data_IF_213081886453
#
_entry.id   IF_213081886453
#
_cell.length_a   1.000
_cell.length_b   1.000
_cell.length_c   1.000
_cell.angle_alpha   90.00
_cell.angle_beta   90.00
_cell.angle_gamma   90.00
#
_symmetry.space_group_name_H-M   'P 1'
#
loop_
_entity.id
_entity.type
_entity.pdbx_description
1 polymer ?
#
# COMPACT_ATOMS: atom_id res chain seq x y z
N UNK A 1 14.81 6.15 51.50
CA UNK A 1 13.85 6.82 52.20
C UNK A 1 12.53 6.61 51.28
N UNK A 2 11.95 6.89 51.83
CA UNK A 2 10.26 6.56 51.67
C UNK A 2 9.12 6.07 50.06
N UNK A 3 8.57 5.53 50.18
CA UNK A 3 6.95 5.19 50.52
C UNK A 3 6.26 6.53 50.05
N UNK A 4 5.54 6.58 49.12
CA UNK A 4 3.91 6.45 49.33
C UNK A 4 3.49 6.29 47.58
N UNK A 5 2.21 5.78 47.28
CA UNK A 5 1.34 5.88 45.97
C UNK A 5 0.36 4.86 45.87
N UNK A 6 0.22 3.53 46.68
CA UNK A 6 -0.92 2.76 46.44
C UNK A 6 -1.97 3.04 46.96
N UNK A 7 -3.01 4.53 46.59
CA UNK A 7 -4.24 4.36 46.79
C UNK A 7 -4.88 5.01 46.04
N UNK A 8 -5.49 4.20 44.71
CA UNK A 8 -6.12 4.63 43.76
C UNK A 8 -7.35 3.66 42.97
N UNK A 9 -6.94 2.15 43.66
CA UNK A 9 -7.63 1.11 42.52
C UNK A 9 -9.15 0.76 43.39
N UNK A 10 -9.96 2.02 43.79
CA UNK A 10 -11.21 1.08 45.10
C UNK A 10 -12.57 1.44 44.20
N UNK A 11 -12.10 2.03 42.89
CA UNK A 11 -13.38 2.60 42.25
C UNK A 11 -13.77 1.65 41.03
N UNK A 12 -12.55 0.54 40.38
CA UNK A 12 -13.27 0.09 39.30
C UNK A 12 -13.60 -1.40 39.64
N UNK A 13 -14.08 -2.02 40.43
CA UNK A 13 -14.73 -3.00 40.88
C UNK A 13 -16.39 -3.29 40.96
N UNK A 14 -17.18 -2.50 40.78
CA UNK A 14 -18.28 -1.85 41.08
C UNK A 14 -19.10 -1.70 39.69
N UNK A 15 -18.20 -1.24 39.23
CA UNK A 15 -19.04 -0.64 37.69
C UNK A 15 -19.03 -1.94 36.77
N UNK A 16 -18.49 -3.34 36.80
CA UNK A 16 -18.32 -4.64 35.91
C UNK A 16 -19.57 -5.27 35.85
N UNK A 17 -19.99 -5.09 37.38
CA UNK A 17 -21.41 -6.40 37.88
C UNK A 17 -22.42 -5.56 37.66
N UNK A 18 -22.54 -4.59 36.92
CA UNK A 18 -24.10 -3.71 36.77
C UNK A 18 -24.40 -3.67 35.43
N UNK A 19 -24.00 -4.55 34.10
CA UNK A 19 -24.50 -4.43 32.61
C UNK A 19 -24.43 -5.56 32.16
N UNK A 20 -24.72 -6.45 32.83
CA UNK A 20 -24.49 -7.89 32.38
C UNK A 20 -26.38 -9.14 32.79
N UNK A 21 -27.09 -7.77 33.63
CA UNK A 21 -28.31 -8.33 33.77
C UNK A 21 -29.31 -7.32 34.02
N UNK A 22 -30.53 -7.79 33.21
CA UNK A 22 -31.59 -6.85 32.93
C UNK A 22 -31.71 -6.24 31.34
N UNK A 23 -31.44 -7.34 30.27
CA UNK A 23 -33.10 -7.03 29.57
C UNK A 23 -32.90 -8.55 29.14
N UNK A 24 -33.14 -9.17 29.82
CA UNK A 24 -34.18 -10.78 29.10
C UNK A 24 -35.42 -10.40 29.80
N UNK A 25 -37.03 -10.53 29.37
CA UNK A 25 -38.30 -9.82 29.79
C UNK A 25 -38.71 -8.87 29.02
N UNK A 26 -39.25 -8.98 28.16
CA UNK A 26 -40.07 -8.23 27.02
C UNK A 26 -40.54 -8.88 25.56
N UNK A 27 -40.81 -10.30 25.86
CA UNK A 27 -40.96 -10.43 24.59
C UNK A 27 -42.70 -11.32 24.64
N UNK A 28 -43.67 -10.45 24.48
CA UNK A 28 -44.86 -11.55 24.22
C UNK A 28 -45.80 -10.24 23.69
N UNK A 29 -46.90 -11.36 22.59
CA UNK A 29 -47.92 -10.83 22.12
C UNK A 29 -48.19 -10.29 20.90
N UNK A 30 -48.31 -11.14 20.03
CA UNK A 30 -48.60 -10.97 18.61
C UNK A 30 -49.95 -11.86 18.28
N UNK A 31 -51.15 -11.22 18.29
CA UNK A 31 -52.74 -11.76 18.03
C UNK A 31 -52.92 -12.08 16.51
N UNK A 32 -53.05 -13.67 16.23
CA UNK A 32 -53.19 -14.07 14.85
C UNK A 32 -54.78 -12.87 14.35
N UNK A 33 -54.91 -13.03 13.23
CA UNK A 33 -55.85 -12.22 12.14
C UNK A 33 -56.42 -13.63 11.36
N UNK A 34 -57.60 -13.92 11.72
CA UNK A 34 -58.62 -14.87 10.62
C UNK A 34 -58.54 -14.35 9.67
N UNK A 35 -58.52 -15.83 8.38
CA UNK A 35 -58.13 -15.48 7.04
C UNK A 35 -59.48 -15.10 6.54
N UNK A 36 -59.89 -13.75 5.63
CA UNK A 36 -61.01 -13.31 5.03
C UNK A 36 -62.09 -14.75 3.98
N UNK A 37 -63.28 -14.33 4.00
CA UNK A 37 -64.19 -15.00 3.44
C UNK A 37 -64.12 -15.24 1.49
N UNK A 38 -64.66 -16.18 1.14
CA UNK A 38 -65.34 -16.80 -0.06
C UNK A 38 -65.20 -15.57 -1.48
N UNK A 39 -64.41 -16.16 -2.50
CA UNK A 39 -65.32 -15.81 -4.01
C UNK A 39 -66.47 -16.77 -4.19
N UNK A 40 -67.94 -15.78 -4.88
CA UNK A 40 -68.50 -16.52 -5.00
C UNK A 40 -69.01 -16.89 -6.34
N UNK A 41 -69.91 -18.24 -6.85
CA UNK A 41 -70.07 -19.04 -7.99
C UNK A 41 -70.42 -18.30 -8.99
N UNK A 42 -69.55 -18.53 -10.12
CA UNK A 42 -70.18 -17.90 -11.42
C UNK A 42 -68.94 -17.25 -12.40
N UNK A 43 -67.58 -17.35 -12.03
CA UNK A 43 -66.79 -16.50 -12.98
C UNK A 43 -66.40 -17.78 -13.58
N UNK A 44 -66.25 -17.80 -15.43
CA UNK A 44 -65.49 -18.18 -16.45
C UNK A 44 -63.92 -18.57 -16.17
N UNK A 45 -63.61 -19.42 -16.77
CA UNK A 45 -62.13 -19.95 -16.49
C UNK A 45 -61.42 -18.97 -17.60
N UNK A 46 -60.55 -18.20 -16.94
CA UNK A 46 -59.39 -17.53 -17.72
C UNK A 46 -58.54 -18.35 -18.01
N UNK A 47 -57.65 -18.26 -19.04
CA UNK A 47 -56.95 -19.02 -19.82
C UNK A 47 -55.40 -19.08 -18.98
N UNK A 48 -54.61 -19.63 -19.04
CA UNK A 48 -53.81 -19.86 -18.21
C UNK A 48 -52.86 -18.73 -18.21
N UNK A 49 -52.28 -17.66 -17.45
CA UNK A 49 -51.28 -16.87 -17.60
C UNK A 49 -50.10 -17.16 -17.64
N UNK A 50 -49.10 -17.27 -18.66
CA UNK A 50 -47.51 -17.22 -18.91
C UNK A 50 -47.12 -17.49 -17.58
N UNK A 51 -46.55 -18.78 -17.50
CA UNK A 51 -45.72 -19.07 -16.58
C UNK A 51 -44.34 -18.01 -16.37
N UNK A 52 -44.72 -16.70 -15.82
CA UNK A 52 -43.71 -16.29 -15.05
C UNK A 52 -43.34 -17.41 -13.62
N UNK A 53 -41.70 -17.98 -14.16
CA UNK A 53 -40.76 -18.76 -13.14
C UNK A 53 -40.93 -17.55 -12.35
N UNK A 54 -41.88 -18.21 -11.28
CA UNK A 54 -41.44 -17.64 -9.84
C UNK A 54 -39.79 -17.75 -9.52
N UNK A 55 -38.68 -16.49 -9.32
CA UNK A 55 -37.86 -16.39 -9.63
C UNK A 55 -37.34 -16.78 -7.86
N UNK A 56 -36.59 -18.29 -7.23
CA UNK A 56 -36.16 -18.51 -6.41
C UNK A 56 -35.26 -17.53 -5.87
N UNK A 57 -35.06 -16.83 -5.16
CA UNK A 57 -34.11 -16.32 -4.72
C UNK A 57 -33.37 -17.66 -3.50
N UNK A 58 -32.04 -17.81 -3.93
CA UNK A 58 -31.46 -18.45 -3.02
C UNK A 58 -30.25 -17.82 -2.03
N UNK A 59 -30.79 -17.81 -0.86
CA UNK A 59 -29.90 -17.57 -0.56
C UNK A 59 -29.14 -18.03 -0.41
N UNK A 60 -27.76 -17.56 -0.52
CA UNK A 60 -26.29 -18.60 -0.31
C UNK A 60 -25.48 -18.78 -1.10
N UNK A 61 -26.47 -18.67 -2.45
CA UNK A 61 -25.59 -18.63 -4.28
C UNK A 61 -24.83 -17.26 -3.50
N UNK A 62 -23.44 -18.48 -4.01
CA UNK A 62 -22.02 -17.05 -3.91
C UNK A 62 -21.90 -16.57 -5.34
N UNK A 63 -23.12 -16.40 -6.32
CA UNK A 63 -23.05 -15.77 -7.64
C UNK A 63 -23.68 -14.80 -7.56
N UNK A 64 -23.45 -13.61 -7.34
CA UNK A 64 -24.52 -12.25 -7.31
C UNK A 64 -25.26 -12.40 -8.84
N UNK A 65 -26.77 -11.77 -8.32
CA UNK A 65 -27.55 -11.93 -9.37
C UNK A 65 -27.58 -10.76 -9.69
N UNK A 66 -28.20 -10.44 -11.37
CA UNK A 66 -28.18 -9.48 -12.12
C UNK A 66 -28.63 -8.32 -11.79
N UNK A 67 -29.81 -8.11 -10.69
CA UNK A 67 -30.06 -7.07 -10.03
C UNK A 67 -29.16 -6.46 -9.06
N UNK A 68 -28.38 -7.20 -8.23
CA UNK A 68 -27.35 -6.61 -7.60
C UNK A 68 -26.08 -5.63 -8.06
N UNK A 69 -25.53 -6.36 -8.96
CA UNK A 69 -24.59 -5.87 -10.06
C UNK A 69 -25.41 -5.26 -11.27
N UNK A 70 -25.52 -3.67 -10.97
CA UNK A 70 -25.85 -2.63 -12.11
C UNK A 70 -25.36 -3.01 -13.49
N UNK A 71 -25.51 -1.97 -14.22
CA UNK A 71 -24.49 -2.46 -15.94
C UNK A 71 -22.84 -2.25 -15.80
N UNK A 72 -22.91 -1.62 -14.77
CA UNK A 72 -21.27 -1.92 -14.13
C UNK A 72 -20.86 -2.21 -13.40
N UNK A 73 -20.20 -3.12 -12.83
CA UNK A 73 -19.54 -4.16 -11.46
C UNK A 73 -19.39 -3.09 -10.99
N UNK A 74 -19.40 -2.43 -9.33
CA UNK A 74 -18.70 -1.44 -8.51
C UNK A 74 -18.33 -2.87 -7.69
N UNK A 75 -17.24 -2.78 -7.23
CA UNK A 75 -16.82 -3.26 -5.96
C UNK A 75 -17.29 -2.54 -4.90
N UNK A 76 -18.05 -2.33 -3.38
CA UNK A 76 -17.96 -1.54 -2.00
C UNK A 76 -17.18 -2.69 -1.25
N UNK A 77 -16.13 -1.78 -0.60
CA UNK A 77 -15.55 -2.19 0.69
C UNK A 77 -15.58 -1.18 1.78
N UNK A 78 -16.83 -1.86 2.45
CA UNK A 78 -16.78 -0.85 3.69
C UNK A 78 -16.19 -0.87 4.90
N UNK A 79 -16.54 0.18 5.80
CA UNK A 79 -15.37 0.34 6.86
C UNK A 79 -15.61 -1.22 7.62
N UNK A 80 -16.69 -1.85 7.52
CA UNK A 80 -16.38 -3.02 8.78
C UNK A 80 -15.46 -4.07 8.00
N UNK A 81 -15.58 -4.42 6.56
CA UNK A 81 -15.35 -5.18 5.75
C UNK A 81 -13.14 -4.67 5.40
N UNK A 82 -13.03 -3.14 5.80
CA UNK A 82 -11.51 -2.77 5.85
C UNK A 82 -11.37 -3.45 6.87
N UNK A 83 -11.84 -3.11 8.15
CA UNK A 83 -11.48 -3.73 10.02
C UNK A 83 -11.54 -5.33 9.39
N UNK A 84 -11.86 -5.96 8.99
CA UNK A 84 -11.66 -7.63 9.27
C UNK A 84 -10.73 -7.97 8.04
N UNK A 85 -9.96 -7.15 7.03
CA UNK A 85 -9.00 -7.56 7.07
C UNK A 85 -7.73 -7.47 7.18
N UNK A 86 -7.91 -6.83 8.96
CA UNK A 86 -6.72 -6.56 9.70
C UNK A 86 -5.21 -5.97 8.96
N UNK A 87 -5.36 -5.16 7.93
CA UNK A 87 -4.39 -4.54 6.84
C UNK A 87 -4.19 -3.13 7.61
N UNK A 88 -2.92 -2.69 7.48
CA UNK A 88 -2.37 -1.77 8.38
C UNK A 88 -2.68 -0.30 7.62
N UNK A 89 -2.23 -0.18 6.24
CA UNK A 89 -2.34 0.61 5.83
C UNK A 89 -3.45 0.14 4.31
N UNK A 90 -3.55 1.62 3.75
CA UNK A 90 -4.69 1.57 2.39
C UNK A 90 -3.56 0.70 1.47
N UNK A 91 -2.61 0.93 0.68
CA UNK A 91 -2.04 0.04 -0.05
C UNK A 91 -2.10 -1.62 0.50
N UNK A 92 -1.89 -1.93 1.51
CA UNK A 92 -2.01 -3.56 1.68
C UNK A 92 -3.45 -3.92 1.62
N UNK A 93 -4.70 -3.00 2.03
CA UNK A 93 -5.65 -3.40 1.70
C UNK A 93 -5.89 -3.88 0.32
N UNK A 94 -5.66 -2.73 -0.29
CA UNK A 94 -6.09 -2.92 -1.59
C UNK A 94 -5.14 -3.76 -2.51
N UNK A 95 -3.71 -4.02 -1.86
CA UNK A 95 -3.20 -5.29 -2.97
C UNK A 95 -3.69 -6.56 -2.10
N UNK A 96 -4.34 -6.73 -1.17
CA UNK A 96 -5.10 -8.23 -0.62
C UNK A 96 -6.06 -8.61 -1.58
N UNK A 97 -6.78 -7.25 -2.70
CA UNK A 97 -7.83 -7.53 -3.59
C UNK A 97 -7.26 -8.04 -4.66
N UNK A 98 -8.52 -9.23 -5.66
CA UNK A 98 -8.05 -9.92 -6.14
C UNK A 98 -7.82 -9.32 -7.87
N UNK A 99 -8.81 -7.59 -7.36
CA UNK A 99 -8.65 -6.73 -8.82
C UNK A 99 -7.50 -6.14 -9.05
N UNK A 100 -7.01 -5.80 -8.03
CA UNK A 100 -5.61 -5.13 -8.08
C UNK A 100 -4.28 -5.79 -7.95
N UNK A 101 -3.57 -5.43 -8.89
CA UNK A 101 -2.30 -6.49 -9.30
C UNK A 101 -0.83 -5.55 -9.24
N UNK A 102 -0.23 -6.44 -9.22
CA UNK A 102 1.19 -6.10 -8.66
C UNK A 102 2.42 -5.06 -9.58
N UNK A 103 1.54 -4.27 -10.47
CA UNK A 103 2.01 -3.64 -11.19
C UNK A 103 2.12 -2.10 -10.29
N UNK A 104 3.13 -2.32 -9.30
CA UNK A 104 2.88 -1.18 -8.14
C UNK A 104 4.35 -0.40 -8.13
N UNK A 105 4.71 0.51 -7.71
CA UNK A 105 5.82 0.89 -7.50
C UNK A 105 6.79 0.35 -6.61
N UNK A 106 7.77 -0.36 -6.64
CA UNK A 106 8.46 -1.01 -6.25
C UNK A 106 8.90 -0.62 -4.23
N UNK A 107 8.44 -1.36 -3.33
CA UNK A 107 8.80 -1.30 -2.08
C UNK A 107 10.12 -1.28 -1.60
N UNK A 108 10.37 -1.73 -2.27
CA UNK A 108 11.49 -2.92 -2.37
C UNK A 108 12.96 -2.03 -3.22
N UNK A 109 13.82 -1.90 -2.37
CA UNK A 109 14.98 -1.65 -3.38
C UNK A 109 16.30 -2.42 -4.07
N UNK A 110 15.94 -3.33 -4.73
CA UNK A 110 16.88 -4.39 -5.30
C UNK A 110 17.19 -3.80 -6.32
N UNK A 111 16.01 -2.78 -7.17
CA UNK A 111 16.50 -2.24 -8.33
C UNK A 111 17.70 -1.34 -8.81
N UNK A 112 18.09 -1.29 -9.95
CA UNK A 112 19.43 -0.20 -10.61
C UNK A 112 18.68 0.74 -10.69
N UNK A 113 18.38 1.73 -9.96
CA UNK A 113 18.39 2.73 -9.58
C UNK A 113 17.36 3.63 -10.94
N UNK A 114 16.13 2.25 -11.13
CA UNK A 114 15.57 2.50 -12.11
C UNK A 114 14.30 3.26 -11.28
N UNK A 115 13.85 3.25 -9.90
CA UNK A 115 12.77 3.07 -9.47
C UNK A 115 13.10 4.99 -8.61
N UNK A 116 12.42 5.75 -9.33
CA UNK A 116 12.36 6.90 -8.68
C UNK A 116 11.69 7.35 -7.49
N UNK A 117 10.83 6.78 -7.23
CA UNK A 117 9.18 6.57 -6.17
C UNK A 117 10.06 5.77 -4.81
N UNK A 118 10.87 5.62 -4.34
CA UNK A 118 11.00 4.32 -3.76
C UNK A 118 10.36 4.65 -2.28
N UNK A 119 9.37 3.58 -1.78
CA UNK A 119 8.52 3.86 -0.37
C UNK A 119 7.36 5.00 -0.86
N UNK A 120 6.93 5.27 -2.36
CA UNK A 120 5.18 5.84 -2.31
C UNK A 120 4.76 4.31 -2.76
N UNK A 121 3.78 4.58 -3.02
CA UNK A 121 2.67 3.17 -3.02
C UNK A 121 1.42 3.85 -3.95
N UNK A 122 1.14 2.72 -4.76
CA UNK A 122 -0.09 3.34 -5.95
C UNK A 122 -0.44 1.89 -6.09
N UNK A 123 -1.54 1.78 -7.07
CA UNK A 123 -2.26 0.23 -7.36
C UNK A 123 -2.68 0.75 -8.73
N UNK A 124 -2.37 -0.37 -9.69
CA UNK A 124 -3.29 -0.73 -10.32
C UNK A 124 -4.17 -2.00 -10.80
N UNK A 125 -4.95 -1.35 -11.37
CA UNK A 125 -6.17 -2.96 -11.76
C UNK A 125 -5.75 -3.20 -13.07
N UNK A 126 -6.50 -4.67 -12.81
CA UNK A 126 -6.53 -5.76 -14.02
C UNK A 126 -5.12 -5.85 -15.06
N UNK A 127 -3.73 -5.69 -14.34
CA UNK A 127 -2.29 -5.78 -14.92
C UNK A 127 -2.04 -4.77 -15.55
N UNK A 128 -2.89 -3.57 -15.67
CA UNK A 128 -3.10 -2.23 -16.91
C UNK A 128 -1.52 -1.63 -15.59
N UNK A 129 -1.01 -0.54 -16.13
CA UNK A 129 -0.12 0.62 -15.24
C UNK A 129 -1.08 1.32 -14.84
N UNK A 130 -0.08 1.61 -13.62
CA UNK A 130 -0.83 2.38 -12.17
C UNK A 130 -1.33 4.32 -13.29
N UNK A 131 -1.05 4.36 -14.03
CA UNK A 131 -1.55 5.49 -15.03
C UNK A 131 -2.82 5.58 -15.44
N UNK A 132 -3.17 4.06 -15.66
CA UNK A 132 -4.61 3.64 -16.25
C UNK A 132 -5.83 3.14 -15.64
N UNK A 133 -5.35 3.82 -13.98
CA UNK A 133 -5.99 3.83 -13.29
C UNK A 133 -6.53 4.32 -12.14
N UNK A 134 -7.76 5.42 -12.38
CA UNK A 134 -7.78 6.68 -11.91
C UNK A 134 -8.14 6.68 -10.77
N UNK A 135 -7.41 7.22 -9.27
CA UNK A 135 -7.17 7.36 -7.84
C UNK A 135 -8.26 8.48 -7.45
N UNK A 136 -9.69 8.47 -6.56
CA UNK A 136 -10.11 9.59 -6.32
C UNK A 136 -10.68 9.79 -4.61
N UNK A 137 -10.74 11.10 -4.35
CA UNK A 137 -10.92 11.29 -3.09
C UNK A 137 -12.49 11.91 -2.53
N UNK A 138 -13.23 11.52 -2.47
CA UNK A 138 -14.66 11.70 -2.43
C UNK A 138 -15.37 12.19 -3.75
N UNK A 139 -15.00 11.15 -4.86
CA UNK A 139 -15.11 11.64 -5.96
C UNK A 139 -14.52 12.74 -6.36
N UNK A 140 -13.55 13.14 -5.94
CA UNK A 140 -12.25 14.12 -6.61
C UNK A 140 -11.47 13.76 -6.96
N UNK A 141 -10.69 14.27 -8.46
CA UNK A 141 -9.16 14.33 -8.39
C UNK A 141 -8.50 14.70 -7.20
N UNK A 142 -7.33 13.86 -7.42
CA UNK A 142 -6.11 14.12 -6.20
C UNK A 142 -5.26 14.55 -7.06
N UNK A 143 -3.91 15.47 -6.99
CA UNK A 143 -2.49 15.50 -7.38
C UNK A 143 -1.77 14.43 -7.45
N UNK A 144 -1.36 14.16 -8.55
CA UNK A 144 -0.57 13.10 -8.41
C UNK A 144 1.07 13.12 -7.66
N UNK A 145 1.61 12.18 -7.08
CA UNK A 145 3.01 12.17 -6.17
C UNK A 145 3.80 12.83 -7.64
N UNK A 146 4.73 14.07 -6.82
CA UNK A 146 5.66 14.73 -7.82
C UNK A 146 6.74 14.64 -8.54
N UNK A 147 7.29 13.42 -8.02
CA UNK A 147 8.26 12.50 -8.85
C UNK A 147 8.24 11.64 -9.72
N UNK A 148 7.15 11.05 -9.66
CA UNK A 148 6.84 10.26 -10.67
C UNK A 148 7.19 8.76 -10.36
N UNK A 149 6.97 7.66 -11.48
CA UNK A 149 8.41 6.36 -11.46
C UNK A 149 8.73 6.17 -12.16
N UNK A 150 9.61 6.32 -12.95
CA UNK A 150 10.33 5.91 -14.07
C UNK A 150 10.68 4.54 -14.28
N UNK A 151 10.03 3.39 -14.27
CA UNK A 151 10.66 1.82 -14.82
C UNK A 151 10.67 1.82 -15.90
N UNK A 152 11.01 2.59 -16.82
CA UNK A 152 11.74 2.62 -17.87
C UNK A 152 11.41 3.93 -19.15
N UNK A 153 10.84 4.13 -20.34
CA UNK A 153 11.08 4.96 -21.28
C UNK A 153 10.22 6.06 -21.10
N UNK A 154 9.35 6.42 -20.06
CA UNK A 154 8.17 6.89 -19.34
C UNK A 154 8.06 7.23 -17.94
N UNK A 155 7.96 8.11 -17.84
CA UNK A 155 7.27 8.42 -16.24
C UNK A 155 5.57 8.53 -16.16
N UNK A 156 5.58 7.16 -15.27
CA UNK A 156 4.44 7.26 -14.33
C UNK A 156 4.08 8.35 -13.41
N UNK A 157 3.11 9.13 -13.69
CA UNK A 157 2.38 9.60 -12.81
C UNK A 157 1.73 8.67 -11.93
N UNK A 158 1.02 8.60 -10.55
CA UNK A 158 0.15 8.02 -9.90
C UNK A 158 0.10 8.99 -8.39
N UNK A 159 -0.96 8.29 -7.54
CA UNK A 159 -1.23 8.77 -6.80
C UNK A 159 -0.83 8.12 -5.47
N UNK A 160 -0.27 8.59 -4.39
CA UNK A 160 0.80 7.99 -3.24
C UNK A 160 -0.47 7.50 -2.46
N UNK A 161 -0.81 6.06 -2.06
CA UNK A 161 -1.83 5.69 -1.33
C UNK A 161 -1.05 6.24 -0.16
N UNK A 162 -0.15 6.11 0.10
CA UNK A 162 0.56 6.28 1.60
C UNK A 162 0.41 7.68 2.06
N UNK A 163 -0.51 8.48 1.25
CA UNK A 163 -0.75 9.61 1.52
C UNK A 163 -1.70 9.57 2.44
N UNK A 164 -2.75 8.98 2.16
CA UNK A 164 -4.36 8.53 2.55
C UNK A 164 -4.46 7.28 3.76
N UNK A 165 -4.45 7.40 4.82
CA UNK A 165 -4.70 7.04 6.10
C UNK A 165 -5.86 5.91 6.07
N UNK A 166 -5.83 4.59 6.42
CA UNK A 166 -6.77 3.63 6.28
C UNK A 166 -7.87 4.10 7.36
N UNK A 167 -7.02 4.85 8.44
CA UNK A 167 -8.59 5.13 9.24
C UNK A 167 -9.66 6.69 9.32
N UNK A 168 -9.05 6.94 8.03
CA UNK A 168 -9.78 8.27 7.66
C UNK A 168 -10.78 8.08 6.93
N UNK A 169 -10.68 6.69 6.17
CA UNK A 169 -11.66 5.50 5.19
C UNK A 169 -12.47 5.24 5.67
N UNK A 170 -13.66 5.80 4.96
CA UNK A 170 -14.93 4.94 5.17
C UNK A 170 -15.39 3.78 4.67
N UNK A 171 -15.47 4.18 3.51
CA UNK A 171 -15.39 2.90 2.19
C UNK A 171 -14.49 3.59 0.62
N UNK A 172 -14.32 1.81 0.15
CA UNK A 172 -13.59 1.80 -1.20
C UNK A 172 -14.52 1.25 -2.38
N UNK A 173 -14.59 1.98 -3.07
CA UNK A 173 -15.36 2.01 -4.23
C UNK A 173 -14.88 1.53 -5.43
N UNK A 174 -14.42 0.17 -6.18
CA UNK A 174 -13.88 0.31 -7.27
C UNK A 174 -14.92 -0.20 -8.37
N UNK A 175 -14.76 0.62 -9.06
CA UNK A 175 -15.38 0.74 -10.92
C UNK A 175 -14.62 -0.58 -11.68
N UNK A 176 -14.71 -1.40 -11.98
CA UNK A 176 -14.00 -2.19 -13.00
C UNK A 176 -13.56 -1.86 -14.26
N UNK A 177 -14.86 -1.33 -14.95
CA UNK A 177 -14.89 -0.69 -16.52
C UNK A 177 -14.49 0.32 -16.35
N UNK A 178 -13.94 0.52 -17.50
CA UNK A 178 -13.30 1.66 -18.78
C UNK A 178 -14.50 2.98 -18.29
N UNK A 179 -13.59 4.05 -17.66
CA UNK A 179 -14.79 5.27 -17.36
C UNK A 179 -14.47 6.30 -18.18
N UNK A 180 -13.75 6.58 -19.18
CA UNK A 180 -12.68 7.99 -19.76
C UNK A 180 -13.20 8.55 -20.17
N UNK A 181 -15.30 8.23 -20.31
CA UNK A 181 -16.04 9.01 -20.91
C UNK A 181 -16.31 10.47 -19.84
N UNK A 182 -16.46 9.34 -18.71
CA UNK A 182 -17.38 10.02 -17.73
C UNK A 182 -15.99 10.80 -16.87
N UNK A 183 -14.80 10.45 -16.25
CA UNK A 183 -14.17 10.69 -15.36
C UNK A 183 -12.58 11.00 -16.36
N UNK A 184 -12.39 11.00 -17.59
CA UNK A 184 -11.03 11.37 -18.11
C UNK A 184 -10.07 10.27 -18.69
N UNK A 185 -8.87 10.90 -19.68
CA UNK A 185 -8.21 9.44 -20.15
C UNK A 185 -7.71 8.71 -19.23
N UNK A 186 -7.06 9.30 -18.18
CA UNK A 186 -6.72 7.67 -16.50
C UNK A 186 -7.61 6.87 -16.37
N UNK A 187 -8.92 6.95 -16.52
CA UNK A 187 -9.82 6.14 -16.30
C UNK A 187 -9.80 5.12 -17.56
N UNK A 188 -9.17 4.59 -17.93
CA UNK A 188 -9.45 3.42 -18.45
C UNK A 188 -9.17 1.47 -18.28
N UNK A 189 -8.28 1.20 -17.19
CA UNK A 189 -8.49 0.29 -16.31
C UNK A 189 -9.53 0.39 -15.07
N UNK A 190 -9.85 0.91 -14.75
CA UNK A 190 -11.09 1.55 -14.01
C UNK A 190 -10.88 2.70 -13.19
N UNK A 191 -11.82 2.85 -12.04
CA UNK A 191 -12.07 4.07 -10.99
C UNK A 191 -12.01 3.49 -9.56
N UNK A 192 -10.81 4.20 -8.90
CA UNK A 192 -10.92 3.40 -7.14
C UNK A 192 -11.32 4.95 -6.56
N UNK A 193 -12.84 5.22 -6.02
CA UNK A 193 -12.32 6.15 -5.52
C UNK A 193 -12.97 5.83 -3.39
N UNK A 194 -12.26 6.42 -3.11
CA UNK A 194 -11.98 6.08 -1.49
C UNK A 194 -12.32 7.21 -1.12
N UNK A 195 -13.81 7.09 -0.43
CA UNK A 195 -14.47 7.62 0.63
C UNK A 195 -14.28 8.24 1.55
N UNK A 196 -14.08 9.14 2.34
CA UNK A 196 -13.91 9.99 3.94
C UNK A 196 -14.65 9.79 4.55
N UNK A 197 -14.22 10.04 5.71
CA UNK A 197 -15.18 9.55 6.92
C UNK A 197 -16.11 11.12 7.37
N UNK A 198 -17.33 11.34 6.89
CA UNK A 198 -17.50 12.47 7.18
C UNK A 198 -18.58 12.76 8.05
N UNK A 199 -19.06 11.06 8.50
CA UNK A 199 -20.26 10.89 9.57
C UNK A 199 -19.83 10.42 10.66
N UNK A 200 -19.02 11.47 11.33
CA UNK A 200 -18.94 11.25 12.63
C UNK A 200 -18.93 11.58 14.19
N UNK A 201 -20.30 12.50 13.26
CA UNK A 201 -20.63 13.16 14.44
C UNK A 201 -21.00 12.94 16.00
N UNK A 202 -21.23 11.93 16.44
CA UNK A 202 -21.33 11.43 18.10
C UNK A 202 -19.91 10.61 18.76
N UNK A 203 -18.65 10.73 18.69
CA UNK A 203 -17.77 10.05 19.69
C UNK A 203 -16.13 10.29 19.11
N UNK A 204 -15.87 9.24 19.48
CA UNK A 204 -13.91 9.67 19.30
C UNK A 204 -13.59 8.47 19.72
N UNK A 205 -12.96 8.04 18.48
CA UNK A 205 -12.19 6.53 18.53
C UNK A 205 -10.77 6.58 18.26
N UNK A 206 -10.28 5.79 19.40
CA UNK A 206 -8.57 5.67 19.46
C UNK A 206 -8.35 4.57 19.15
N UNK A 207 -7.30 4.40 17.98
CA UNK A 207 -6.42 2.72 17.63
C UNK A 207 -5.35 3.29 17.74
N UNK A 208 -4.22 2.27 18.95
CA UNK A 208 -3.01 1.86 18.43
C UNK A 208 -2.56 0.50 18.19
N UNK A 209 -1.79 0.29 17.10
CA UNK A 209 -1.58 -0.86 16.59
C UNK A 209 0.20 -0.77 17.15
N UNK A 210 0.61 -1.85 17.27
CA UNK A 210 2.06 -2.57 17.25
C UNK A 210 2.16 -3.58 16.77
N UNK A 211 3.04 -3.86 15.79
CA UNK A 211 3.93 -4.85 15.14
C UNK A 211 5.44 -4.93 14.57
N UNK A 212 5.89 -6.36 14.59
CA UNK A 212 7.27 -6.25 14.23
C UNK A 212 7.42 -7.90 13.59
N UNK A 213 8.66 -7.93 13.14
CA UNK A 213 9.53 -8.85 12.12
C UNK A 213 10.02 -10.38 13.13
N UNK A 214 9.85 -11.45 12.60
CA UNK A 214 9.81 -12.30 13.36
C UNK A 214 11.44 -12.32 14.69
N UNK A 215 12.35 -11.08 13.63
CA UNK A 215 13.72 -11.07 14.14
C UNK A 215 13.93 -9.66 14.87
N UNK A 216 12.64 -9.45 14.86
CA UNK A 216 12.07 -7.95 16.28
C UNK A 216 13.49 -6.65 15.47
N UNK A 217 13.84 -6.76 14.59
CA UNK A 217 14.44 -5.58 13.70
C UNK A 217 13.78 -4.03 12.97
N UNK A 218 12.55 -4.74 12.47
CA UNK A 218 11.66 -4.14 12.10
C UNK A 218 9.83 -3.78 12.58
N UNK A 219 10.51 -3.06 13.90
CA UNK A 219 9.29 -2.42 14.53
C UNK A 219 8.07 -1.73 13.57
N UNK A 220 6.82 -1.88 13.17
CA UNK A 220 5.72 -1.02 12.75
C UNK A 220 4.92 -0.43 14.03
N UNK A 221 4.61 0.97 13.93
CA UNK A 221 3.84 1.65 14.86
C UNK A 221 3.10 2.04 14.54
N UNK A 222 1.36 1.84 14.42
CA UNK A 222 0.26 2.78 14.28
C UNK A 222 -0.31 3.32 14.80
N UNK A 223 -1.08 4.98 14.78
CA UNK A 223 -2.10 5.37 15.80
C UNK A 223 -2.50 6.19 14.69
N UNK A 224 -4.16 6.11 15.56
CA UNK A 224 -5.12 6.86 15.07
C UNK A 224 -6.23 7.31 16.03
N UNK A 225 -6.90 8.83 15.62
CA UNK A 225 -7.57 8.89 16.52
C UNK A 225 -8.65 9.77 15.12
N UNK A 226 -10.09 9.29 15.41
CA UNK A 226 -11.41 9.77 15.05
C UNK A 226 -11.88 10.13 16.04
N UNK A 227 -12.90 11.84 15.60
CA UNK A 227 -13.46 12.33 17.09
C UNK A 227 -14.41 12.89 15.89
N UNK A 228 -15.94 13.08 16.03
CA UNK A 228 -16.68 14.02 15.70
C UNK A 228 -17.75 14.40 16.68
N UNK A 229 -18.39 16.06 16.14
CA UNK A 229 -19.14 16.70 16.95
C UNK A 229 -19.94 17.02 15.83
N UNK A 230 -21.68 16.95 16.40
CA UNK A 230 -22.29 17.34 15.05
C UNK A 230 -23.75 16.61 16.06
N UNK A 231 -24.47 17.53 15.07
CA UNK A 231 -26.52 17.36 15.33
C UNK A 231 -26.92 17.13 13.59
N UNK A 232 -28.32 17.39 13.58
CA UNK A 232 -28.89 17.14 12.45
C UNK A 232 -28.40 18.31 11.45
N UNK A 233 -27.93 19.47 11.77
CA UNK A 233 -27.81 20.51 10.95
C UNK A 233 -26.13 20.48 10.47
N UNK A 234 -25.25 20.10 11.50
CA UNK A 234 -24.36 20.44 11.70
C UNK A 234 -23.24 19.55 11.89
N UNK A 235 -22.53 18.79 11.31
CA UNK A 235 -21.24 17.41 11.55
C UNK A 235 -19.76 18.06 11.02
N UNK A 236 -18.70 17.90 12.31
CA UNK A 236 -17.55 18.26 12.00
C UNK A 236 -16.90 16.94 12.17
N UNK A 237 -16.33 16.31 11.80
CA UNK A 237 -15.30 14.92 11.79
C UNK A 237 -13.93 15.18 11.18
N UNK A 238 -13.36 14.91 12.07
CA UNK A 238 -11.67 15.43 12.42
C UNK A 238 -10.89 13.59 12.42
N UNK A 239 -10.10 13.25 11.84
CA UNK A 239 -8.90 12.13 11.57
C UNK A 239 -7.29 12.62 12.25
N UNK A 240 -6.62 11.86 12.79
CA UNK A 240 -5.67 12.39 12.93
C UNK A 240 -4.32 10.73 13.01
N UNK A 241 -3.94 10.42 12.37
CA UNK A 241 -3.00 9.24 12.19
C UNK A 241 -1.73 9.18 11.96
N UNK A 242 -0.58 8.38 12.92
CA UNK A 242 0.45 8.34 12.95
C UNK A 242 1.13 7.01 12.54
N UNK A 243 2.00 6.75 11.58
CA UNK A 243 2.61 5.77 10.74
C UNK A 243 3.98 5.69 10.97
N UNK A 244 4.92 4.90 11.55
CA UNK A 244 6.05 4.60 12.00
C UNK A 244 6.56 2.73 11.27
N UNK A 245 7.01 2.84 10.82
CA UNK A 245 7.87 1.46 10.45
C UNK A 245 9.49 1.88 10.02
N UNK A 246 10.21 0.71 11.12
CA UNK A 246 11.87 0.69 10.63
C UNK A 246 12.54 -0.16 8.98
N UNK A 247 13.52 0.60 8.49
CA UNK A 247 13.77 -0.56 7.53
C UNK A 247 13.97 -1.67 7.69
N UNK A 248 13.78 -2.37 6.72
CA UNK A 248 14.41 -3.73 6.52
C UNK A 248 16.10 -3.67 5.98
N UNK A 249 17.25 -4.38 6.00
CA UNK A 249 18.08 -4.14 4.82
C UNK A 249 18.10 -5.48 4.18
N UNK A 250 18.75 -5.91 3.02
CA UNK A 250 18.47 -6.72 2.54
C UNK A 250 19.11 -7.99 3.40
N UNK A 251 20.87 -7.55 3.84
CA UNK A 251 21.41 -8.69 4.35
C UNK A 251 20.52 -9.21 6.25
N UNK A 252 19.88 -8.49 6.36
CA UNK A 252 18.74 -8.77 7.54
C UNK A 252 18.73 -9.96 7.63
N UNK A 253 18.42 -10.29 6.18
CA UNK A 253 17.80 -11.69 6.10
C UNK A 253 18.87 -12.76 5.08
N UNK A 254 18.82 -14.24 5.88
CA UNK A 254 19.53 -15.15 5.23
C UNK A 254 19.46 -15.28 3.36
N UNK A 255 17.64 -15.51 3.27
CA UNK A 255 17.68 -15.85 2.27
C UNK A 255 17.63 -14.53 1.13
N UNK A 256 17.63 -13.11 1.37
CA UNK A 256 18.04 -12.01 0.61
C UNK A 256 19.86 -11.59 0.63
N UNK A 257 20.47 -12.07 1.75
CA UNK A 257 21.88 -11.52 2.23
C UNK A 257 22.86 -11.79 1.02
N UNK A 258 22.27 -12.58 0.31
CA UNK A 258 22.96 -13.09 -1.38
C UNK A 258 22.40 -13.29 -2.06
N UNK A 259 22.80 -11.78 -3.24
CA UNK A 259 21.93 -11.83 -4.03
C UNK A 259 21.70 -13.12 -5.48
N UNK A 260 20.88 -13.11 -5.60
CA UNK A 260 20.59 -14.93 -6.32
C UNK A 260 20.64 -15.03 -7.74
N UNK A 261 21.01 -13.28 -8.73
CA UNK A 261 21.68 -13.40 -9.91
C UNK A 261 22.69 -12.68 -10.25
N UNK A 262 23.21 -13.13 -11.61
CA UNK A 262 24.13 -12.60 -11.98
C UNK A 262 24.01 -10.85 -12.50
N UNK A 263 24.85 -9.78 -11.68
CA UNK A 263 25.46 -9.10 -11.69
C UNK A 263 25.29 -8.74 -13.57
N UNK A 264 24.53 -7.72 -14.14
CA UNK A 264 24.20 -7.60 -15.50
C UNK A 264 26.03 -6.45 -15.32
N UNK A 265 26.65 -6.23 -16.83
CA UNK A 265 27.72 -5.47 -16.98
C UNK A 265 27.46 -3.87 -16.36
N UNK A 266 26.37 -3.92 -16.18
CA UNK A 266 25.62 -2.27 -15.85
C UNK A 266 25.16 -2.67 -14.50
N UNK A 267 25.11 -3.83 -13.31
CA UNK A 267 24.72 -3.97 -12.13
C UNK A 267 24.40 -5.01 -11.37
N UNK A 268 24.88 -4.75 -10.40
CA UNK A 268 26.18 -3.98 -9.15
C UNK A 268 27.68 -4.72 -10.36
N UNK A 269 27.63 -4.27 -11.35
CA UNK A 269 28.93 -3.83 -12.48
C UNK A 269 30.37 -5.05 -11.97
N UNK A 270 29.93 -6.30 -12.64
CA UNK A 270 31.03 -6.75 -13.17
C UNK A 270 31.74 -5.76 -14.52
N UNK A 271 32.88 -5.35 -13.72
CA UNK A 271 33.37 -4.37 -14.87
C UNK A 271 34.18 -5.03 -15.84
N UNK A 272 33.36 -4.77 -17.36
CA UNK A 272 34.39 -5.35 -18.17
C UNK A 272 35.33 -4.13 -18.62
N UNK A 273 36.53 -4.84 -19.10
CA UNK A 273 37.71 -3.61 -19.20
C UNK A 273 38.70 -3.61 -19.76
N UNK A 274 39.66 -3.71 -20.12
CA UNK A 274 40.58 -4.31 -21.42
C UNK A 274 41.73 -4.34 -20.06
N UNK A 275 42.48 -5.51 -20.25
CA UNK A 275 43.22 -6.00 -19.27
C UNK A 275 44.52 -4.79 -19.00
N UNK A 276 45.37 -4.83 -20.20
CA UNK A 276 45.98 -3.44 -20.20
C UNK A 276 45.51 -2.20 -19.32
N UNK A 277 44.14 -1.80 -19.58
CA UNK A 277 43.96 -0.84 -18.36
C UNK A 277 43.97 -1.74 -17.05
N UNK A 278 44.14 -2.70 -16.52
CA UNK A 278 43.16 -2.61 -15.43
C UNK A 278 45.15 -2.88 -14.94
N UNK A 279 46.21 -3.71 -15.77
CA UNK A 279 47.26 -3.55 -15.37
C UNK A 279 48.05 -2.30 -15.07
N UNK A 280 47.69 -1.41 -16.12
CA UNK A 280 48.19 0.17 -15.75
C UNK A 280 47.54 0.80 -14.46
N UNK A 281 46.69 0.85 -13.99
CA UNK A 281 45.81 0.76 -13.07
C UNK A 281 46.73 0.50 -11.83
N UNK A 282 47.27 -0.89 -11.66
CA UNK A 282 47.88 -1.63 -10.34
C UNK A 282 46.94 -2.62 -10.29
N UNK A 283 46.20 -3.24 -11.11
CA UNK A 283 45.63 -4.62 -10.93
C UNK A 283 46.36 -5.53 -11.27
N UNK A 284 45.28 -6.53 -11.84
CA UNK A 284 45.94 -7.82 -12.41
C UNK A 284 45.97 -7.64 -14.14
N UNK A 285 46.14 -8.40 -14.87
CA UNK A 285 46.34 -8.21 -16.73
C UNK A 285 46.49 -9.48 -17.03
N UNK A 286 44.95 -10.45 -16.76
CA UNK A 286 45.12 -12.25 -17.45
C UNK A 286 44.73 -12.49 -18.13
N UNK A 287 44.29 -11.22 -19.18
CA UNK A 287 44.34 -11.76 -20.46
C UNK A 287 44.66 -10.13 -21.82
N UNK A 288 46.35 -10.40 -21.18
CA UNK A 288 46.96 -9.20 -22.00
C UNK A 288 46.18 -9.14 -23.72
N UNK A 289 46.61 -7.79 -23.97
CA UNK A 289 45.51 -7.09 -25.32
C UNK A 289 44.05 -8.01 -25.62
N UNK A 290 43.54 -8.02 -24.56
CA UNK A 290 42.33 -8.61 -24.17
C UNK A 290 41.44 -8.16 -23.35
N UNK A 291 40.05 -8.73 -23.49
CA UNK A 291 39.34 -7.86 -22.36
C UNK A 291 39.31 -8.63 -21.41
N UNK A 292 39.23 -8.24 -19.98
CA UNK A 292 38.95 -9.45 -18.56
C UNK A 292 37.32 -8.96 -17.40
N UNK A 293 37.08 -9.29 -16.77
CA UNK A 293 36.27 -8.83 -15.97
C UNK A 293 36.66 -8.20 -14.46
N UNK A 294 36.50 -7.48 -14.01
CA UNK A 294 36.95 -7.57 -12.44
C UNK A 294 35.64 -7.35 -11.78
N UNK A 295 35.64 -7.13 -10.01
CA UNK A 295 34.71 -6.70 -8.93
C UNK A 295 34.88 -6.21 -8.06
N UNK A 296 34.81 -5.08 -7.26
CA UNK A 296 35.17 -4.66 -6.39
C UNK A 296 34.74 -5.95 -5.23
N UNK A 297 35.84 -5.69 -4.40
CA UNK A 297 35.50 -6.65 -2.96
C UNK A 297 34.39 -6.17 -2.04
N UNK A 298 33.69 -7.16 -1.09
CA UNK A 298 32.60 -7.19 -0.46
C UNK A 298 33.02 -5.46 0.44
N UNK A 299 31.89 -4.99 1.04
CA UNK A 299 32.32 -3.70 1.98
C UNK A 299 32.89 -2.29 1.84
N UNK A 300 33.59 -2.11 -0.47
CA UNK A 300 33.96 -1.32 -0.63
C UNK A 300 32.54 0.09 -0.95
N UNK A 301 33.49 1.53 -1.08
CA UNK A 301 32.12 2.46 -1.25
C UNK A 301 32.94 2.96 -3.08
N UNK A 302 33.56 1.94 -3.73
CA UNK A 302 34.16 2.42 -4.78
C UNK A 302 35.45 3.24 -4.77
N UNK A 303 36.36 3.40 -3.99
CA UNK A 303 37.53 4.27 -4.08
C UNK A 303 38.47 3.53 -3.91
N UNK A 304 38.11 1.79 -4.12
CA UNK A 304 39.50 0.52 -3.66
C UNK A 304 39.97 0.95 -4.76
N UNK A 305 41.39 0.26 -4.23
CA UNK A 305 42.55 0.86 -5.75
C UNK A 305 42.43 -0.61 -6.47
N UNK A 306 42.89 -0.61 -7.49
CA UNK A 306 42.74 -1.52 -8.18
C UNK A 306 43.26 -2.83 -8.05
N UNK A 307 44.51 -2.82 -7.75
CA UNK A 307 45.13 -3.75 -6.97
C UNK A 307 44.31 -4.77 -6.03
N UNK A 308 43.24 -4.08 -4.77
CA UNK A 308 42.19 -4.92 -4.51
C UNK A 308 41.20 -5.17 -5.03
N UNK A 309 40.93 -5.41 -6.51
CA UNK A 309 39.99 -5.76 -7.08
C UNK A 309 40.15 -7.29 -7.22
N UNK A 310 39.05 -8.02 -7.76
CA UNK A 310 38.72 -9.57 -8.24
C UNK A 310 38.57 -9.55 -9.26
N UNK A 311 39.81 -10.29 -10.21
CA UNK A 311 39.39 -10.63 -11.44
C UNK A 311 39.78 -11.61 -12.02
N UNK A 312 38.57 -11.76 -13.20
CA UNK A 312 38.76 -13.09 -13.53
C UNK A 312 38.30 -12.76 -15.20
N UNK A 313 38.90 -14.12 -15.97
CA UNK A 313 38.40 -14.17 -17.55
C UNK A 313 37.22 -14.39 -17.82
N UNK A 314 36.28 -14.78 -16.84
CA UNK A 314 35.14 -15.35 -16.73
C UNK A 314 34.29 -14.02 -16.46
N UNK A 315 33.03 -13.93 -16.37
CA UNK A 315 32.19 -13.32 -15.64
C UNK A 315 31.65 -13.44 -14.50
N UNK A 316 32.29 -12.43 -13.70
CA UNK A 316 32.35 -13.10 -11.77
C UNK A 316 30.70 -13.34 -11.59
N UNK A 317 30.65 -14.59 -10.85
CA UNK A 317 28.88 -15.10 -10.24
C UNK A 317 28.78 -15.65 -11.54
N UNK A 318 29.21 -15.57 -12.87
CA UNK A 318 28.45 -16.77 -13.59
C UNK A 318 29.05 -18.13 -13.10
N UNK A 319 28.67 -19.38 -14.18
CA UNK A 319 28.86 -20.07 -14.40
C UNK A 319 30.38 -20.40 -14.64
N UNK A 320 31.26 -21.01 -14.03
CA UNK A 320 33.18 -21.59 -13.80
C UNK A 320 33.44 -19.76 -13.49
N UNK A 321 32.92 -18.35 -13.13
CA UNK A 321 33.37 -17.28 -12.49
C UNK A 321 33.49 -17.37 -11.28
N UNK A 322 34.29 -16.77 -10.88
CA UNK A 322 34.93 -16.37 -9.22
C UNK A 322 33.50 -16.02 -8.83
N UNK A 323 33.48 -16.35 -7.25
CA UNK A 323 33.16 -15.86 -6.35
C UNK A 323 33.44 -15.65 -4.46
N UNK A 324 33.15 -14.73 -3.84
CA UNK A 324 32.13 -13.55 -4.25
C UNK A 324 32.41 -12.51 -5.17
N UNK A 325 31.51 -11.96 -5.56
CA UNK A 325 31.86 -10.37 -5.84
C UNK A 325 31.25 -9.43 -5.12
N UNK A 326 31.51 -8.33 -5.71
CA UNK A 326 30.85 -7.12 -4.94
C UNK A 326 29.16 -7.47 -4.12
N UNK A 327 29.24 -7.82 -2.90
CA UNK A 327 27.74 -7.89 -2.49
C UNK A 327 27.07 -6.51 -1.91
N UNK A 328 26.02 -5.93 -2.99
CA UNK A 328 25.42 -4.97 -2.91
C UNK A 328 23.77 -5.29 -2.22
N UNK A 329 23.63 -6.58 -1.45
CA UNK A 329 22.72 -6.44 -0.54
C UNK A 329 23.05 -6.42 0.52
N UNK A 330 24.15 -6.49 1.20
CA UNK A 330 24.90 -5.59 2.20
C UNK A 330 24.56 -4.30 2.22
N UNK A 331 24.18 -3.62 1.80
CA UNK A 331 23.71 -2.26 2.11
C UNK A 331 22.49 -1.92 1.40
N UNK A 332 21.94 -2.24 0.39
CA UNK A 332 20.51 -1.84 0.06
C UNK A 332 19.08 -2.45 0.82
N UNK A 333 18.58 -1.78 1.15
CA UNK A 333 16.94 -1.70 1.88
C UNK A 333 16.21 -2.76 1.13
N UNK A 334 15.80 -3.68 1.47
CA UNK A 334 14.47 -4.61 1.04
C UNK A 334 13.08 -4.12 1.30
N UNK A 335 13.27 -3.29 2.73
CA UNK A 335 11.76 -2.29 2.95
C UNK A 335 12.62 -0.75 3.33
N UNK A 336 12.30 0.52 2.88
CA UNK A 336 12.69 1.38 3.49
C UNK A 336 11.88 1.55 4.58
N UNK A 337 12.66 2.41 6.14
CA UNK A 337 12.11 3.04 6.81
C UNK A 337 11.24 3.81 6.32
N UNK A 338 10.18 4.32 7.11
CA UNK A 338 8.71 5.15 6.58
C UNK A 338 8.37 6.09 8.24
N UNK A 339 7.92 6.81 7.75
CA UNK A 339 7.44 7.91 8.96
C UNK A 339 6.38 8.76 8.20
N UNK A 340 5.02 8.53 9.16
CA UNK A 340 3.75 9.18 7.96
C UNK A 340 3.09 9.87 9.48
N UNK A 341 2.71 11.13 8.94
CA UNK A 341 1.50 11.31 9.98
C UNK A 341 0.42 12.63 9.04
N UNK A 342 -0.87 13.04 10.21
CA UNK A 342 -1.45 14.15 9.29
C UNK A 342 -3.10 14.20 9.77
N UNK A 343 -3.75 14.29 8.87
CA UNK A 343 -4.82 14.15 9.55
C UNK A 343 -5.99 15.28 8.39
N UNK A 344 -7.13 14.51 8.92
CA UNK A 344 -8.20 15.23 8.00
C UNK A 344 -9.62 15.79 8.54
N UNK A 345 -10.12 16.68 8.07
CA UNK A 345 -11.20 17.34 8.45
C UNK A 345 -12.26 17.59 7.68
N UNK A 346 -13.48 17.38 8.07
CA UNK A 346 -14.40 17.66 7.17
C UNK A 346 -15.80 18.47 8.05
N UNK A 347 -16.40 19.10 7.67
CA UNK A 347 -17.47 20.17 7.94
C UNK A 347 -18.52 20.61 7.18
N UNK A 348 -19.55 19.93 7.41
CA UNK A 348 -21.03 19.88 6.53
C UNK A 348 -21.87 20.88 7.59
N UNK A 349 -22.46 22.01 7.00
CA UNK A 349 -23.36 22.99 7.52
C UNK A 349 -25.20 22.77 6.63
N UNK A 350 -26.09 21.96 7.13
CA UNK A 350 -27.28 22.18 6.40
C UNK A 350 -28.26 24.01 6.76
N UNK A 351 -28.40 24.31 5.83
CA UNK A 351 -29.08 25.73 5.83
C UNK A 351 -30.27 25.86 5.62
N UNK A 352 -31.14 24.62 4.82
CA UNK A 352 -32.19 24.74 4.52
C UNK A 352 -32.39 23.50 3.99
N UNK A 353 -31.68 22.59 5.19
CA UNK A 353 -31.71 20.63 5.23
C UNK A 353 -31.17 20.54 3.72
N UNK A 354 -31.62 19.51 2.93
CA UNK A 354 -30.53 18.66 2.25
C UNK A 354 -30.67 19.20 1.03
N UNK A 355 -31.43 20.03 0.89
CA UNK A 355 -31.13 21.85 -0.22
C UNK A 355 -30.27 22.52 -0.34
N UNK A 356 -29.77 22.79 0.83
CA UNK A 356 -28.34 23.40 0.46
C UNK A 356 -27.65 23.16 1.74
N UNK A 357 -25.93 22.68 1.32
CA UNK A 357 -25.31 22.00 2.51
C UNK A 357 -24.04 23.06 2.10
N UNK A 358 -23.45 23.71 2.70
CA UNK A 358 -22.42 24.38 3.04
C UNK A 358 -21.29 23.16 3.54
N UNK A 359 -20.62 22.74 2.64
CA UNK A 359 -19.02 22.29 3.12
C UNK A 359 -17.80 22.27 3.03
N UNK A 360 -16.76 21.77 3.56
CA UNK A 360 -15.32 22.04 4.04
C UNK A 360 -14.59 20.80 4.13
N UNK A 361 -13.28 20.54 3.38
CA UNK A 361 -12.36 19.68 3.69
C UNK A 361 -11.23 20.30 3.68
N UNK A 362 -10.76 19.58 4.66
CA UNK A 362 -8.68 19.73 4.66
C UNK A 362 -8.43 18.81 5.03
N UNK A 363 -7.29 18.28 4.51
CA UNK A 363 -6.42 17.52 4.31
C UNK A 363 -4.87 17.37 4.36
N UNK A 364 -4.06 17.37 5.04
CA UNK A 364 -2.66 17.03 5.00
C UNK A 364 -1.78 15.89 5.60
N UNK A 365 -1.08 15.92 4.74
CA UNK A 365 0.08 14.33 5.26
C UNK A 365 1.05 14.73 4.89
N UNK A 366 2.27 14.48 6.05
CA UNK A 366 3.54 14.35 6.02
C UNK A 366 3.92 12.72 5.76
N UNK A 367 4.52 12.69 4.50
CA UNK A 367 5.06 11.28 4.12
C UNK A 367 6.87 11.66 4.34
N UNK A 368 7.48 10.64 5.22
CA UNK A 368 8.86 10.86 4.91
C UNK A 368 9.23 9.35 4.80
N UNK A 369 10.10 9.17 3.74
CA UNK A 369 10.54 7.62 3.75
C UNK A 369 12.16 7.60 3.28
N UNK A 370 13.15 7.12 4.18
CA UNK A 370 14.34 6.96 3.92
C UNK A 370 14.53 5.64 3.20
N UNK A 371 15.22 5.66 2.05
CA UNK A 371 15.37 4.43 1.06
C UNK A 371 17.42 4.76 1.27
N UNK A 372 18.39 3.56 1.38
CA UNK A 372 19.47 3.16 0.98
C UNK A 372 19.64 2.38 -0.21
N UNK A 373 19.88 3.19 -1.51
CA UNK A 373 20.77 1.96 -2.23
C UNK A 373 22.37 2.01 -2.29
N UNK A 374 22.59 0.63 -2.05
CA UNK A 374 24.34 0.28 -2.51
C UNK A 374 25.81 1.09 -2.98
N UNK A 375 26.14 1.07 -2.27
CA UNK A 375 27.17 2.27 -3.10
C UNK A 375 27.49 1.75 -4.24
N UNK A 376 27.83 3.30 -4.79
CA UNK A 376 28.73 2.42 -6.07
C UNK A 376 29.84 1.24 -5.98
N UNK A 377 30.04 0.31 -6.33
CA UNK A 377 30.92 -0.43 -6.06
C UNK A 377 32.46 -0.25 -6.32
N UNK A 378 32.63 0.80 -7.67
CA UNK A 378 33.53 1.04 -8.28
C UNK A 378 33.60 2.68 -8.49
N UNK A 379 34.77 2.93 -8.91
CA UNK A 379 34.85 4.69 -9.14
C UNK A 379 35.59 4.55 -10.27
N UNK A 380 36.61 5.81 -10.61
CA UNK A 380 37.85 5.98 -11.34
C UNK A 380 38.52 5.01 -10.33
N UNK A 381 39.58 4.34 -11.54
CA UNK A 381 40.87 4.02 -10.92
C UNK A 381 41.80 5.01 -10.82
N UNK A 382 42.01 5.66 -9.59
CA UNK A 382 43.30 6.79 -9.00
C UNK A 382 44.77 6.55 -8.71
N UNK A 383 45.41 6.26 -9.73
CA UNK A 383 46.89 5.73 -9.54
C UNK A 383 47.10 7.02 -9.13
N UNK A 384 48.05 7.15 -7.89
CA UNK A 384 48.90 8.44 -7.51
C UNK A 384 50.13 8.88 -8.54
N UNK A 385 49.19 10.37 -9.24
CA UNK A 385 50.66 10.62 -10.09
C UNK A 385 50.55 10.08 -11.20
N UNK A 386 49.12 9.76 -11.46
CA UNK A 386 49.02 9.25 -12.87
C UNK A 386 47.60 9.77 -13.51
N UNK A 387 47.26 9.31 -14.47
CA UNK A 387 45.72 10.13 -15.23
C UNK A 387 44.80 9.12 -14.56
N UNK A 388 43.65 9.76 -14.07
CA UNK A 388 42.76 9.10 -13.59
C UNK A 388 41.50 8.06 -14.42
N UNK A 389 41.83 6.99 -14.64
CA UNK A 389 41.01 5.78 -15.57
C UNK A 389 39.66 6.17 -15.19
N UNK A 390 38.89 6.76 -15.96
CA UNK A 390 37.34 6.58 -15.59
C UNK A 390 36.74 5.63 -16.55
N UNK A 391 35.83 4.57 -14.93
CA UNK A 391 35.38 3.65 -15.91
C UNK A 391 33.73 3.73 -15.80
#
# INVERSE_FOLDING_TARGET
>A
MTRTGLSKFGFLRIALAACVGVPLIIASNAFAQNPPPPPPPGAAPQAPPAAEAERVIVTGSNIPTAAEVGANPVDIYNRETIIKSAKRTTEEFLQSLPTVNANLVPISNNENGTNTAVGAATIALRGFDARATLILIDGRRVAPYPTGNNPGLVNVMFVDLNSIPLAAIESIEILKDGASTTYGADAVAGVVNIKMRHDYANGAEASMEYGNTTDKDSGEYKASLIFGVGNETTNVTGVFNYYRRNSIAQRDRDYSAVPPFLSGNTSPYNLQLSSDVAGAAGGQNLNPGGIEFASAPDLTNGLAPASSYLYDTVRIRALGGIRPGFNFNLFALSFPASERWGGYLSADHKIFGDQMVLYADGYYQNVKTHNEAAPAPTGAFQTKGQTTLAI
#
